data_IF_161201493729
#
_entry.id   IF_161201493729
#
_cell.length_a   1.000
_cell.length_b   1.000
_cell.length_c   1.000
_cell.angle_alpha   90.00
_cell.angle_beta   90.00
_cell.angle_gamma   90.00
#
_symmetry.space_group_name_H-M   'P 1'
#
loop_
_entity.id
_entity.type
_entity.pdbx_description
1 polymer ?
#
# COMPACT_ATOMS: atom_id res chain seq x y z
N UNK A 1 30.69 17.43 4.85
CA UNK A 1 29.09 17.40 5.48
C UNK A 1 28.60 16.91 4.91
N UNK A 2 27.81 15.75 4.62
CA UNK A 2 26.79 15.10 3.72
C UNK A 2 25.66 15.64 4.23
N UNK A 3 25.17 16.38 3.64
CA UNK A 3 23.48 17.17 4.16
C UNK A 3 22.42 16.16 4.37
N UNK A 4 21.62 15.75 5.44
CA UNK A 4 20.77 14.90 5.80
C UNK A 4 19.78 15.26 5.07
N UNK A 5 19.45 13.70 4.31
CA UNK A 5 18.34 13.51 3.76
C UNK A 5 17.21 13.64 3.83
N UNK A 6 15.85 14.58 2.93
CA UNK A 6 14.46 14.57 3.49
C UNK A 6 14.22 13.20 3.97
N UNK A 7 13.12 13.87 5.11
CA UNK A 7 12.30 12.22 5.60
C UNK A 7 10.73 12.38 5.33
N UNK A 8 10.39 13.62 4.46
CA UNK A 8 9.08 13.59 3.95
C UNK A 8 8.54 12.72 3.39
N UNK A 9 9.17 11.98 2.18
CA UNK A 9 8.79 10.06 1.99
C UNK A 9 8.39 9.29 2.59
N UNK A 10 9.13 9.26 3.73
CA UNK A 10 9.45 8.09 4.75
C UNK A 10 7.73 8.59 6.05
N UNK A 11 8.09 10.18 6.04
CA UNK A 11 6.17 10.47 6.78
C UNK A 11 5.62 10.39 6.07
N UNK A 12 5.27 10.42 5.08
CA UNK A 12 4.12 10.35 4.41
C UNK A 12 3.60 8.91 4.35
N UNK A 13 4.35 8.13 4.14
CA UNK A 13 4.12 6.51 4.11
C UNK A 13 3.48 6.33 5.43
N UNK A 14 4.26 6.57 6.65
CA UNK A 14 3.88 6.37 7.71
C UNK A 14 2.31 6.92 8.09
N UNK A 15 2.57 8.11 7.66
CA UNK A 15 0.75 8.73 7.75
C UNK A 15 0.04 7.79 7.24
N UNK A 16 0.33 7.77 5.75
CA UNK A 16 -1.13 6.87 5.23
C UNK A 16 -1.66 5.58 5.78
N UNK A 17 0.23 4.86 6.33
CA UNK A 17 -0.23 3.04 7.10
C UNK A 17 -1.13 3.55 8.08
N UNK A 18 -1.11 5.34 9.03
CA UNK A 18 -1.51 5.02 10.19
C UNK A 18 -3.54 5.44 9.78
N UNK A 19 -3.48 6.43 9.03
CA UNK A 19 -4.75 6.39 8.60
C UNK A 19 -5.57 5.32 8.25
N UNK A 20 -4.71 4.55 7.19
CA UNK A 20 -5.53 3.37 6.62
C UNK A 20 -5.81 2.57 7.74
N UNK A 21 -5.16 2.55 8.82
CA UNK A 21 -5.60 1.45 9.81
C UNK A 21 -6.42 1.66 11.07
N UNK A 22 -6.47 3.49 11.20
CA UNK A 22 -7.36 3.79 11.86
C UNK A 22 -8.75 4.20 11.34
N UNK A 23 -8.74 3.93 9.79
CA UNK A 23 -10.18 3.84 9.43
C UNK A 23 -10.49 2.96 9.30
N UNK A 24 -10.00 1.96 9.11
CA UNK A 24 -10.40 0.46 9.00
C UNK A 24 -10.64 -0.09 10.24
N UNK A 25 -10.23 0.10 11.46
CA UNK A 25 -10.65 -0.03 12.87
C UNK A 25 -11.64 0.34 12.73
N UNK A 26 -11.83 1.87 13.14
CA UNK A 26 -12.90 3.07 13.44
C UNK A 26 -14.41 1.82 12.52
N UNK A 27 -14.05 1.58 11.23
CA UNK A 27 -14.71 1.22 9.82
C UNK A 27 -15.57 -0.17 10.92
N UNK A 28 -14.84 -1.30 11.35
CA UNK A 28 -15.02 -2.44 11.89
C UNK A 28 -15.93 -1.89 12.93
N UNK A 29 -15.32 -1.28 13.89
CA UNK A 29 -16.28 -0.67 15.01
C UNK A 29 -17.38 -0.09 15.22
N UNK A 30 -17.64 0.60 14.31
CA UNK A 30 -18.78 1.61 13.87
C UNK A 30 -19.78 0.42 13.04
N UNK A 31 -19.19 -0.49 12.33
CA UNK A 31 -20.34 -1.33 11.25
C UNK A 31 -21.33 -1.63 11.67
N UNK A 32 -21.48 -2.36 13.21
CA UNK A 32 -23.11 -2.26 13.46
C UNK A 32 -23.96 -1.03 14.20
N UNK A 33 -23.19 -0.16 14.14
CA UNK A 33 -23.98 1.16 14.37
C UNK A 33 -25.36 1.34 13.82
N UNK A 34 -25.14 1.66 12.27
CA UNK A 34 -26.20 1.95 11.37
C UNK A 34 -25.81 1.67 10.16
N UNK A 35 -26.87 1.53 9.00
CA UNK A 35 -26.59 1.61 7.62
C UNK A 35 -25.79 2.68 7.36
N UNK A 36 -25.83 4.14 7.61
CA UNK A 36 -25.43 4.98 7.09
C UNK A 36 -23.95 4.95 7.57
N UNK A 37 -24.10 5.29 8.74
CA UNK A 37 -22.54 4.95 9.43
C UNK A 37 -21.85 4.01 8.80
N UNK A 38 -22.39 2.48 8.51
CA UNK A 38 -21.76 1.19 8.15
C UNK A 38 -20.89 1.69 6.30
N UNK A 39 -22.36 2.61 6.00
CA UNK A 39 -22.22 2.84 4.50
C UNK A 39 -21.05 3.38 4.47
N UNK A 40 -20.95 4.92 5.19
CA UNK A 40 -19.52 6.11 5.04
C UNK A 40 -18.01 5.55 5.53
N UNK A 41 -18.33 4.98 6.19
CA UNK A 41 -17.18 4.12 7.23
C UNK A 41 -16.02 3.22 6.21
N UNK A 42 -17.23 2.29 5.54
CA UNK A 42 -16.75 1.37 4.53
C UNK A 42 -15.63 2.00 3.45
N UNK A 43 -16.50 3.22 2.86
CA UNK A 43 -15.82 4.17 1.74
C UNK A 43 -14.43 4.49 2.29
N UNK A 44 -14.42 5.24 3.55
CA UNK A 44 -13.83 5.59 4.30
C UNK A 44 -12.28 4.45 4.25
N UNK A 45 -12.72 3.57 4.81
CA UNK A 45 -12.02 2.34 5.00
C UNK A 45 -11.19 1.80 3.56
N UNK A 46 -11.95 1.97 2.66
CA UNK A 46 -11.24 1.90 0.76
C UNK A 46 -10.20 2.93 0.64
N UNK A 47 -10.46 4.13 1.18
CA UNK A 47 -9.57 5.16 0.79
C UNK A 47 -8.71 5.25 2.15
N UNK A 48 -8.54 4.56 2.95
CA UNK A 48 -7.59 4.31 3.88
C UNK A 48 -6.33 3.34 2.87
N UNK A 49 -6.80 2.60 2.37
CA UNK A 49 -5.95 1.47 1.72
C UNK A 49 -5.28 2.22 0.33
N UNK A 50 -6.48 3.12 -0.71
CA UNK A 50 -5.46 3.76 -1.30
C UNK A 50 -4.65 4.57 -1.33
N UNK A 51 -4.79 5.67 0.00
CA UNK A 51 -3.62 6.26 0.39
C UNK A 51 -2.76 5.20 1.27
N UNK A 52 -2.61 3.99 1.63
CA UNK A 52 -1.19 3.48 2.23
C UNK A 52 -0.85 3.27 1.13
N UNK A 53 -1.20 2.48 -0.23
CA UNK A 53 -0.20 2.09 -1.13
C UNK A 53 0.40 3.38 -2.14
N UNK A 54 -0.80 4.41 -2.19
CA UNK A 54 0.45 5.43 -2.55
C UNK A 54 1.49 6.12 -1.82
N UNK A 55 0.96 6.36 -0.85
CA UNK A 55 2.48 6.72 0.02
C UNK A 55 3.22 6.08 0.38
N UNK A 56 3.07 4.79 0.22
CA UNK A 56 3.95 3.38 0.24
C UNK A 56 4.74 3.71 -0.76
N UNK A 57 4.63 3.79 -1.91
CA UNK A 57 5.63 4.21 -2.93
C UNK A 57 6.76 5.59 -2.67
N UNK A 58 5.92 6.21 -2.06
CA UNK A 58 6.69 7.53 -2.19
C UNK A 58 8.60 7.48 -1.45
N UNK A 59 8.61 6.57 -0.25
CA UNK A 59 10.21 6.20 -0.02
C UNK A 59 10.68 5.46 -1.45
N UNK A 60 10.45 4.46 -1.74
CA UNK A 60 11.33 3.50 -2.66
C UNK A 60 11.95 4.13 -3.93
N UNK A 61 10.49 4.68 -4.60
CA UNK A 61 10.66 5.89 -5.67
C UNK A 61 11.33 6.68 -5.22
N UNK A 62 11.23 7.79 -4.57
CA UNK A 62 12.01 8.96 -4.29
C UNK A 62 13.19 8.57 -3.92
N UNK A 63 13.72 8.03 -2.90
CA UNK A 63 15.44 7.00 -2.21
C UNK A 63 15.86 6.65 -3.38
N UNK A 64 15.02 5.71 -4.69
CA UNK A 64 16.04 5.30 -5.87
C UNK A 64 16.20 6.40 -6.52
N UNK A 65 15.40 7.18 -7.06
CA UNK A 65 16.08 8.07 -8.01
C UNK A 65 16.08 9.66 -7.29
N UNK A 66 16.24 9.85 -6.03
CA UNK A 66 16.69 10.97 -5.90
C UNK A 66 17.70 12.12 -6.45
N UNK A 67 18.11 11.47 -7.37
CA UNK A 67 19.42 11.97 -8.60
C UNK A 67 19.27 12.38 -9.81
N UNK A 68 17.80 11.67 -9.74
CA UNK A 68 16.84 11.74 -11.64
C UNK A 68 15.75 12.07 -11.41
N UNK A 69 15.33 13.27 -10.72
CA UNK A 69 14.21 14.41 -10.83
C UNK A 69 13.14 13.80 -11.58
N UNK A 70 14.02 13.43 -12.94
CA UNK A 70 12.65 13.57 -14.03
C UNK A 70 12.08 11.73 -13.82
N UNK A 71 12.53 10.58 -13.48
CA UNK A 71 11.90 9.43 -13.01
C UNK A 71 11.08 9.64 -11.58
N UNK A 72 12.20 10.22 -10.33
CA UNK A 72 11.05 10.36 -9.39
C UNK A 72 9.80 11.00 -9.60
N UNK A 73 9.74 12.04 -10.13
CA UNK A 73 8.39 12.74 -10.04
C UNK A 73 7.51 12.02 -11.07
N UNK A 74 7.89 11.61 -12.19
CA UNK A 74 7.53 9.87 -13.14
C UNK A 74 6.73 9.36 -12.23
N UNK A 75 7.48 8.66 -11.73
CA UNK A 75 6.44 7.26 -10.56
C UNK A 75 5.70 7.68 -9.47
N UNK A 76 6.38 8.81 -8.63
CA UNK A 76 5.52 9.58 -7.25
C UNK A 76 4.17 10.00 -8.10
N UNK A 77 4.11 10.85 -8.87
CA UNK A 77 3.24 11.50 -9.91
C UNK A 77 2.12 10.53 -10.27
N UNK A 78 2.53 9.58 -11.21
CA UNK A 78 1.77 8.56 -11.61
C UNK A 78 0.88 7.87 -10.42
N UNK A 79 1.51 7.57 -9.63
CA UNK A 79 0.80 6.82 -8.03
C UNK A 79 0.20 7.83 -7.68
N UNK A 80 0.08 9.14 -7.52
CA UNK A 80 -0.58 9.92 -6.47
C UNK A 80 -1.67 10.28 -7.61
N UNK A 81 -1.85 10.74 -9.03
CA UNK A 81 -2.58 10.44 -9.91
C UNK A 81 -4.00 9.26 -10.04
N UNK A 82 -3.19 7.93 -9.85
CA UNK A 82 -4.43 6.79 -9.68
C UNK A 82 -4.45 6.40 -7.90
N UNK A 83 -3.78 7.19 -7.01
CA UNK A 83 -4.42 7.23 -5.72
C UNK A 83 -5.36 8.01 -6.25
N UNK A 84 -5.43 9.54 -5.85
CA UNK A 84 -6.43 10.82 -5.86
C UNK A 84 -7.71 9.80 -6.41
N UNK A 85 -7.50 9.32 -7.95
CA UNK A 85 -8.81 8.29 -8.76
C UNK A 85 -9.60 7.54 -7.85
N UNK A 86 -8.92 6.67 -7.09
CA UNK A 86 -8.86 5.39 -6.61
C UNK A 86 -9.80 5.87 -5.20
N UNK A 87 -9.07 6.75 -4.51
CA UNK A 87 -10.24 7.28 -3.07
C UNK A 87 -11.12 8.42 -3.89
N UNK A 88 -11.17 8.91 -4.97
CA UNK A 88 -12.49 9.77 -5.79
C UNK A 88 -13.71 8.35 -5.86
N UNK A 89 -13.24 7.51 -6.64
CA UNK A 89 -14.13 6.13 -7.05
C UNK A 89 -14.28 5.50 -5.88
N UNK A 90 -13.65 5.43 -4.26
CA UNK A 90 -14.10 5.02 -3.02
C UNK A 90 -15.13 6.16 -2.66
N UNK A 91 -15.29 7.11 -2.83
CA UNK A 91 -15.44 8.10 -1.95
C UNK A 91 -16.87 8.68 -2.52
N UNK A 92 -16.93 8.72 -4.07
CA UNK A 92 -18.38 9.59 -4.75
C UNK A 92 -19.26 8.19 -4.38
N UNK A 93 -20.43 8.23 -4.24
CA UNK A 93 -21.62 7.77 -3.90
C UNK A 93 -22.09 7.36 -5.84
N UNK A 94 -22.02 7.85 -7.00
CA UNK A 94 -21.87 7.19 -8.19
C UNK A 94 -21.32 6.19 -8.69
N UNK A 95 -19.79 6.26 -8.34
CA UNK A 95 -18.92 5.20 -8.69
C UNK A 95 -18.95 3.69 -7.24
N UNK A 96 -20.48 3.73 -6.63
CA UNK A 96 -20.64 2.63 -6.22
C UNK A 96 -21.71 1.97 -6.57
N UNK A 97 -22.18 2.23 -7.68
CA UNK A 97 -22.83 1.27 -8.38
C UNK A 97 -22.05 0.05 -8.98
N UNK A 98 -23.09 -1.33 -8.88
CA UNK A 98 -22.21 -2.77 -9.36
C UNK A 98 -21.56 -2.88 -10.72
N UNK A 99 -22.04 -1.48 -11.75
CA UNK A 99 -21.06 -1.68 -12.97
C UNK A 99 -19.88 -0.83 -12.42
N UNK A 100 -19.39 -0.06 -11.85
CA UNK A 100 -18.16 0.57 -11.31
C UNK A 100 -17.43 -0.55 -10.67
N UNK A 101 -18.04 -1.78 -10.07
CA UNK A 101 -17.15 -2.56 -9.29
C UNK A 101 -15.70 -2.96 -10.31
N UNK A 102 -15.81 -3.07 -10.99
CA UNK A 102 -14.32 -3.96 -11.95
C UNK A 102 -13.46 -2.59 -12.34
N UNK A 103 -13.91 -1.29 -12.31
CA UNK A 103 -13.50 -0.10 -12.32
C UNK A 103 -12.47 0.13 -11.13
N UNK A 104 -13.51 -0.18 -9.93
CA UNK A 104 -12.82 0.00 -8.64
C UNK A 104 -11.91 -1.26 -8.51
N UNK A 105 -11.94 -2.24 -8.76
CA UNK A 105 -11.04 -2.86 -8.74
C UNK A 105 -9.66 -3.32 -9.39
N UNK A 106 -9.71 -2.39 -10.97
CA UNK A 106 -8.80 -2.47 -11.38
C UNK A 106 -7.65 -1.36 -11.08
N UNK A 107 -8.60 -0.54 -10.55
CA UNK A 107 -7.62 0.92 -9.87
C UNK A 107 -6.74 -0.02 -8.99
N UNK A 108 -7.11 -0.81 -8.30
CA UNK A 108 -6.40 -1.42 -6.74
C UNK A 108 -5.37 -1.96 -7.50
N UNK A 109 -5.43 -2.90 -8.05
CA UNK A 109 -4.63 -3.47 -8.84
C UNK A 109 -3.50 -2.96 -9.75
N UNK A 110 -4.16 -1.75 -10.68
CA UNK A 110 -3.03 -0.91 -11.31
C UNK A 110 -2.15 -0.68 -10.15
N UNK A 111 -2.50 -0.08 -9.26
CA UNK A 111 -1.39 0.98 -8.08
C UNK A 111 -0.78 -0.05 -8.27
N UNK A 112 -0.83 -1.40 -7.51
CA UNK A 112 -0.10 -2.67 -6.92
C UNK A 112 0.55 -2.90 -7.91
N UNK A 113 -0.10 -3.52 -9.17
CA UNK A 113 1.23 -3.66 -10.51
C UNK A 113 1.80 -2.66 -10.88
N UNK A 114 1.83 -1.15 -10.98
CA UNK A 114 2.58 0.34 -11.19
C UNK A 114 3.73 0.53 -10.16
N UNK A 115 3.87 -0.62 -9.45
CA UNK A 115 4.98 -0.70 -8.46
C UNK A 115 6.38 -1.29 -9.50
N UNK A 116 5.92 -2.35 -10.13
CA UNK A 116 7.15 -3.33 -11.07
C UNK A 116 7.82 -2.27 -11.95
N UNK A 117 7.22 -1.92 -12.66
CA UNK A 117 8.13 -0.61 -13.35
C UNK A 117 9.35 -0.11 -12.51
N UNK A 118 9.14 0.97 -11.53
CA UNK A 118 10.52 1.59 -10.86
C UNK A 118 11.23 0.35 -10.04
N UNK A 119 10.96 -0.30 -9.66
CA UNK A 119 11.72 -1.63 -9.03
C UNK A 119 12.39 -2.43 -9.78
N UNK A 120 12.16 -2.43 -11.07
CA UNK A 120 12.86 -3.12 -12.11
C UNK A 120 13.85 -2.05 -12.94
N UNK A 121 13.38 -0.91 -13.10
CA UNK A 121 14.38 0.67 -13.09
C UNK A 121 15.36 0.71 -12.41
N UNK A 122 14.97 0.32 -11.43
CA UNK A 122 15.78 0.84 -10.24
C UNK A 122 17.07 -0.11 -10.00
N UNK A 123 16.62 -1.40 -10.65
CA UNK A 123 17.42 -2.76 -10.32
C UNK A 123 19.01 -2.53 -11.91
N UNK A 124 18.29 -2.04 -13.08
CA UNK A 124 18.88 -1.70 -13.90
C UNK A 124 19.95 -1.10 -13.83
N UNK A 125 19.57 0.67 -12.88
CA UNK A 125 20.43 1.48 -12.43
C UNK A 125 21.40 0.64 -11.43
N UNK A 126 20.65 -0.11 -10.57
CA UNK A 126 21.64 0.16 -8.95
C UNK A 126 21.97 -1.65 -8.72
N UNK A 127 21.90 -2.74 -9.71
CA UNK A 127 22.02 -4.21 -9.50
C UNK A 127 23.41 -4.73 -8.95
N UNK A 128 24.11 -3.45 -9.28
CA UNK A 128 25.21 -3.78 -8.08
C UNK A 128 25.73 -3.35 -6.75
N UNK A 129 24.80 -2.94 -6.66
CA UNK A 129 24.81 -2.03 -4.91
C UNK A 129 23.81 -3.27 -3.93
N UNK A 130 24.63 -3.26 -3.10
CA UNK A 130 23.79 -4.58 -1.54
C UNK A 130 22.27 -3.63 -1.46
N UNK A 131 22.38 -2.53 -0.93
CA UNK A 131 21.12 -1.98 -0.34
C UNK A 131 19.83 -2.39 -1.55
N UNK A 132 20.26 -2.36 -2.81
CA UNK A 132 19.42 -1.72 -4.02
C UNK A 132 18.93 -3.44 -4.18
N UNK A 133 19.73 -4.56 -3.92
CA UNK A 133 18.79 -5.94 -4.13
C UNK A 133 18.34 -6.35 -2.62
N UNK A 134 19.00 -6.12 -1.54
CA UNK A 134 18.31 -5.88 -0.26
C UNK A 134 16.63 -5.18 -0.21
N UNK A 135 16.75 -3.99 -0.99
CA UNK A 135 15.66 -3.30 -0.72
C UNK A 135 14.52 -3.88 -1.56
N UNK A 136 14.89 -4.36 -2.96
CA UNK A 136 14.06 -5.25 -3.57
C UNK A 136 13.50 -6.69 -3.02
N UNK A 137 14.53 -7.19 -2.18
CA UNK A 137 14.26 -8.10 -1.49
C UNK A 137 12.69 -8.05 -0.56
N UNK A 138 12.94 -6.64 0.17
CA UNK A 138 11.39 -6.13 0.95
C UNK A 138 10.64 -5.95 0.04
N UNK A 139 10.48 -5.35 -1.15
CA UNK A 139 9.61 -4.90 -2.26
C UNK A 139 9.00 -6.37 -2.75
N UNK A 140 9.87 -7.11 -2.80
CA UNK A 140 9.25 -8.59 -3.28
C UNK A 140 8.37 -9.83 -2.48
N UNK A 141 8.73 -9.23 -1.29
CA UNK A 141 8.12 -10.16 0.24
C UNK A 141 7.19 -9.36 0.79
N UNK A 142 6.97 -7.86 0.36
CA UNK A 142 6.03 -6.60 0.21
C UNK A 142 4.77 -7.03 -0.40
N UNK A 143 5.15 -7.66 -1.96
CA UNK A 143 3.78 -7.60 -3.17
C UNK A 143 3.80 -9.03 -2.84
N UNK A 144 4.37 -10.29 -2.06
CA UNK A 144 3.97 -11.47 -1.78
C UNK A 144 2.84 -11.57 -0.80
N UNK A 145 2.95 -10.63 0.63
CA UNK A 145 1.93 -10.30 1.77
C UNK A 145 0.90 -9.79 1.18
N UNK A 146 0.85 -8.70 0.23
CA UNK A 146 -0.20 -8.42 -0.06
C UNK A 146 -1.05 -9.17 -1.46
N UNK A 147 -0.50 -9.73 -2.19
CA UNK A 147 -0.90 -11.08 -3.30
C UNK A 147 -1.68 -11.85 -2.23
N UNK A 148 -0.77 -12.44 -1.24
CA UNK A 148 -1.45 -13.26 -0.45
C UNK A 148 -2.72 -12.91 0.62
N UNK A 149 -2.62 -11.93 1.02
CA UNK A 149 -3.52 -11.28 1.56
C UNK A 149 -4.87 -11.49 0.54
N UNK A 150 -4.87 -10.50 -0.25
CA UNK A 150 -6.03 -10.21 -1.28
C UNK A 150 -6.67 -11.52 -1.80
N UNK A 151 -5.70 -12.74 -2.13
CA UNK A 151 -6.24 -14.28 -2.25
C UNK A 151 -7.04 -14.54 -1.11
N UNK A 152 -6.58 -14.58 0.03
CA UNK A 152 -6.98 -14.66 0.99
C UNK A 152 -8.37 -14.29 1.16
N UNK A 153 -8.58 -12.85 1.07
CA UNK A 153 -9.95 -12.27 1.38
C UNK A 153 -10.67 -12.55 -0.01
N UNK A 154 -10.10 -12.38 -1.10
CA UNK A 154 -11.05 -12.60 -1.99
C UNK A 154 -11.68 -14.15 -1.93
N UNK A 155 -10.79 -15.22 -1.30
CA UNK A 155 -11.20 -16.30 -1.83
C UNK A 155 -12.03 -17.00 -1.06
N UNK A 156 -12.33 -15.80 0.75
CA UNK A 156 -12.66 -16.58 1.99
C UNK A 156 -12.40 -17.93 2.42
N UNK A 157 -10.73 -18.18 2.25
CA UNK A 157 -10.36 -18.95 2.86
C UNK A 157 -9.82 -19.10 4.43
N UNK A 158 -9.82 -19.05 5.40
CA UNK A 158 -10.27 -20.85 5.85
C UNK A 158 -11.96 -21.07 5.89
N UNK A 159 -12.64 -20.36 6.31
CA UNK A 159 -14.04 -19.87 6.24
C UNK A 159 -15.05 -20.06 5.52
N UNK A 160 -14.73 -20.64 4.24
CA UNK A 160 -15.56 -21.08 2.78
C UNK A 160 -14.96 -22.90 3.24
N UNK A 161 -13.91 -23.43 3.42
CA UNK A 161 -13.79 -24.93 3.99
C UNK A 161 -14.13 -25.33 5.38
N UNK A 162 -14.44 -24.14 6.23
CA UNK A 162 -14.81 -24.92 7.37
C UNK A 162 -15.69 -23.96 7.76
N UNK A 163 -17.58 -23.66 7.27
CA UNK A 163 -18.30 -23.19 7.74
C UNK A 163 -18.90 -23.42 9.11
N UNK A 164 -18.91 -22.18 10.70
CA UNK A 164 -18.90 -21.61 11.66
C UNK A 164 -17.88 -22.09 12.68
N UNK A 165 -16.24 -22.64 12.18
CA UNK A 165 -15.11 -22.96 12.91
C UNK A 165 -14.39 -21.33 13.00
N UNK A 166 -14.49 -20.74 12.01
CA UNK A 166 -13.81 -19.24 11.93
C UNK A 166 -15.10 -18.31 12.50
N UNK A 167 -16.09 -18.25 12.49
CA UNK A 167 -16.85 -17.02 13.19
C UNK A 167 -16.50 -16.24 14.01
N UNK A 168 -15.69 -16.15 14.87
CA UNK A 168 -15.09 -15.07 15.88
C UNK A 168 -13.13 -14.80 15.78
N UNK A 169 -12.75 -16.14 15.20
CA UNK A 169 -10.95 -15.85 14.85
C UNK A 169 -10.30 -16.86 13.95
N UNK A 170 -9.55 -15.81 12.97
CA UNK A 170 -8.67 -17.08 11.99
C UNK A 170 -9.40 -16.72 10.92
N UNK A 171 -10.74 -16.15 10.57
CA UNK A 171 -11.34 -15.85 8.90
C UNK A 171 -10.67 -15.23 8.22
N UNK A 172 -10.93 -14.97 7.48
CA UNK A 172 -10.24 -14.71 5.90
C UNK A 172 -9.64 -13.13 6.48
N UNK A 173 -10.63 -12.44 6.15
CA UNK A 173 -10.75 -10.98 6.55
C UNK A 173 -9.80 -10.24 8.20
N UNK A 174 -10.00 -11.49 8.88
CA UNK A 174 -8.43 -11.10 9.95
C UNK A 174 -7.15 -11.25 9.75
N UNK A 175 -6.84 -12.59 8.62
CA UNK A 175 -5.75 -12.85 8.34
C UNK A 175 -5.12 -11.70 7.10
N UNK A 176 -6.42 -11.68 6.08
CA UNK A 176 -6.11 -10.02 5.53
C UNK A 176 -5.42 -8.88 6.32
N UNK A 177 -6.04 -8.43 7.59
CA UNK A 177 -5.31 -7.34 8.33
C UNK A 177 -3.94 -7.74 8.69
N UNK A 178 -3.83 -8.87 9.10
CA UNK A 178 -2.45 -9.41 9.40
C UNK A 178 -1.60 -9.35 8.61
N UNK A 179 -1.86 -10.05 7.45
CA UNK A 179 -0.95 -10.01 6.09
C UNK A 179 -1.07 -8.26 5.20
N UNK A 180 -1.84 -7.22 5.81
CA UNK A 180 -1.59 -5.70 5.62
C UNK A 180 -0.68 -5.41 6.33
N UNK A 181 -0.93 -5.34 7.98
CA UNK A 181 0.24 -4.88 8.65
C UNK A 181 1.52 -5.72 8.65
N UNK A 182 1.83 -6.63 8.01
CA UNK A 182 2.96 -7.60 7.95
C UNK A 182 3.66 -6.88 6.66
N UNK A 183 3.12 -5.98 5.58
CA UNK A 183 3.44 -5.78 4.62
C UNK A 183 3.64 -4.43 4.90
N UNK A 184 3.12 -3.95 5.27
CA UNK A 184 3.50 -2.32 5.70
C UNK A 184 4.54 -2.23 6.65
N UNK A 185 4.81 -3.11 8.15
CA UNK A 185 6.09 -3.54 8.80
C UNK A 185 7.24 -3.64 7.61
N UNK A 186 7.19 -4.43 6.59
CA UNK A 186 8.20 -4.59 5.77
C UNK A 186 8.73 -3.39 4.81
N UNK A 187 7.23 -2.78 4.52
CA UNK A 187 7.98 -1.60 3.99
C UNK A 187 8.87 -0.62 4.78
N UNK A 188 7.99 -0.20 6.39
CA UNK A 188 9.26 0.12 7.30
C UNK A 188 10.38 0.13 7.16
N UNK A 189 10.22 -0.98 7.40
CA UNK A 189 11.95 -1.98 7.22
C UNK A 189 13.06 -1.70 6.02
N UNK A 190 12.22 -1.62 4.77
CA UNK A 190 12.41 -1.39 3.56
C UNK A 190 12.75 0.22 3.74
N UNK A 191 12.11 1.55 4.03
CA UNK A 191 12.47 2.62 4.25
C UNK A 191 13.34 2.84 4.75
N UNK A 192 13.39 2.59 5.90
CA UNK A 192 15.08 2.24 6.91
C UNK A 192 16.57 1.96 6.31
N UNK A 193 16.16 1.39 5.63
CA UNK A 193 17.42 0.72 4.89
C UNK A 193 17.97 1.74 3.46
N UNK A 194 16.57 2.27 3.24
CA UNK A 194 16.66 3.07 1.87
C UNK A 194 17.24 4.54 2.68
N UNK A 195 16.40 5.36 3.92
CA UNK A 195 17.46 6.05 4.78
C UNK A 195 18.35 6.10 4.59
N UNK A 196 18.94 5.11 5.39
CA UNK A 196 20.50 4.78 5.51
C UNK A 196 21.26 4.74 4.65
N UNK A 197 20.94 4.37 3.10
CA UNK A 197 21.66 4.13 2.11
C UNK A 197 22.13 5.49 1.47
N UNK A 198 20.84 6.54 1.99
CA UNK A 198 20.88 7.58 1.15
C UNK A 198 21.44 8.79 2.35
N UNK A 199 21.62 8.15 3.43
CA UNK A 199 22.45 9.01 4.55
C UNK A 199 23.41 9.07 4.43
N UNK A 200 24.06 8.26 3.58
CA UNK A 200 25.51 7.73 3.76
C UNK A 200 26.38 8.13 2.28
N UNK A 201 25.49 7.93 1.24
CA UNK A 201 25.61 8.00 -0.36
C UNK A 201 24.94 9.79 -0.39
N UNK A 202 24.36 9.77 -0.43
CA UNK A 202 23.40 11.26 -0.95
C UNK A 202 23.10 10.98 -1.87
N UNK A 203 22.96 11.51 -3.34
CA UNK A 203 23.20 11.22 -4.59
C UNK A 203 24.22 11.09 -4.72
#
# INVERSE_FOLDING_TARGET
MVRPITRWPFFAFLGGAMFCLLASSTCHLLSCHSERISYIMLRLDYAGIAALISTSFYPPVYYSFMCDPFFSNLYMGFITVLGVATILFSLLPVFQNPEFRSIRASLFFGMGVSGIAPILHKLILFWHQPEALHTTGYEVLMGFLYGIGALVYATRIPERWMPGKFDIAGHSHQLFHILVVAGAYTHYRAGLVYLKWRDLNGC
#
